data_IF_852258211800
#
_entry.id   IF_852258211800
#
_cell.length_a   1.000
_cell.length_b   1.000
_cell.length_c   1.000
_cell.angle_alpha   90.00
_cell.angle_beta   90.00
_cell.angle_gamma   90.00
#
_symmetry.space_group_name_H-M   'P 1'
#
loop_
_entity.id
_entity.type
_entity.pdbx_description
1 polymer ?
#
# COMPACT_ATOMS: atom_id res chain seq x y z
N UNK A 1 18.95 -10.98 23.17
CA UNK A 1 17.61 -10.69 22.97
C UNK A 1 17.57 -11.53 21.61
N UNK A 2 18.61 -12.43 20.73
CA UNK A 2 18.48 -13.44 19.93
C UNK A 2 17.91 -13.97 19.61
N UNK A 3 17.68 -14.99 20.80
CA UNK A 3 16.91 -16.50 21.16
C UNK A 3 15.22 -16.18 20.88
N UNK A 4 15.30 -14.93 21.74
CA UNK A 4 13.30 -14.89 21.84
C UNK A 4 13.07 -13.81 20.23
N UNK A 5 13.68 -13.50 20.01
CA UNK A 5 13.35 -12.97 18.57
C UNK A 5 13.12 -14.22 17.79
N UNK A 6 13.91 -14.97 17.61
CA UNK A 6 13.83 -16.04 16.61
C UNK A 6 12.69 -16.85 17.42
N UNK A 7 12.20 -17.17 18.15
CA UNK A 7 11.64 -17.98 18.65
C UNK A 7 9.83 -17.44 18.62
N UNK A 8 9.95 -15.71 18.56
CA UNK A 8 8.92 -15.28 18.25
C UNK A 8 8.68 -15.50 16.85
N UNK A 9 9.33 -15.06 16.05
CA UNK A 9 9.20 -15.38 14.48
C UNK A 9 8.89 -16.69 13.73
N UNK A 10 9.44 -17.58 14.67
CA UNK A 10 9.18 -19.34 14.15
C UNK A 10 7.45 -19.33 14.91
N UNK A 11 7.07 -18.75 16.13
CA UNK A 11 5.35 -19.10 16.59
C UNK A 11 4.75 -18.09 15.60
N UNK A 12 4.83 -17.44 14.92
CA UNK A 12 3.95 -16.68 14.01
C UNK A 12 3.93 -17.60 12.77
N UNK A 13 2.16 -17.97 11.95
CA UNK A 13 1.96 -18.56 10.81
C UNK A 13 2.23 -18.11 9.65
N UNK A 14 2.66 -18.64 8.60
CA UNK A 14 2.83 -18.31 7.43
C UNK A 14 1.34 -18.07 6.69
N UNK A 15 1.28 -17.33 5.97
CA UNK A 15 2.13 -16.16 5.15
C UNK A 15 2.14 -14.61 6.25
N UNK A 16 3.36 -14.84 6.59
CA UNK A 16 4.15 -13.31 7.63
C UNK A 16 5.18 -12.20 6.94
N UNK A 17 5.10 -11.18 7.66
CA UNK A 17 5.94 -10.61 6.98
C UNK A 17 6.95 -9.75 8.38
N UNK A 18 8.17 -9.31 7.98
CA UNK A 18 9.11 -8.65 9.08
C UNK A 18 9.49 -7.81 8.59
N UNK A 19 9.18 -6.54 9.59
CA UNK A 19 9.37 -5.44 9.85
C UNK A 19 10.45 -5.03 10.90
N UNK A 20 11.57 -4.04 10.35
CA UNK A 20 12.71 -3.61 10.75
C UNK A 20 11.97 -2.16 11.13
N UNK A 21 12.42 -1.52 12.43
CA UNK A 21 11.86 -0.54 12.68
C UNK A 21 12.59 0.67 13.59
N UNK A 22 13.18 1.85 12.98
CA UNK A 22 13.96 2.80 13.15
C UNK A 22 16.12 2.38 13.13
N UNK A 23 16.66 2.94 13.54
CA UNK A 23 18.28 3.09 12.93
C UNK A 23 18.85 1.61 13.73
N UNK A 24 18.44 2.01 15.14
CA UNK A 24 18.84 0.74 15.98
C UNK A 24 18.51 -0.61 15.42
N UNK A 25 17.01 -1.16 14.67
CA UNK A 25 16.57 -2.45 13.97
C UNK A 25 17.32 -2.24 13.13
N UNK A 26 17.82 -1.81 12.18
CA UNK A 26 18.19 -1.25 10.86
C UNK A 26 19.53 -1.68 10.84
N UNK A 27 20.36 -1.25 11.30
CA UNK A 27 21.80 -1.45 11.42
C UNK A 27 22.36 -1.09 12.80
N UNK A 28 21.52 -1.49 13.80
CA UNK A 28 22.26 -0.96 14.92
C UNK A 28 22.54 0.26 15.83
N UNK A 29 22.03 1.23 14.92
CA UNK A 29 22.36 2.33 14.75
C UNK A 29 23.03 3.29 15.35
N UNK A 30 23.51 4.31 16.53
CA UNK A 30 24.63 4.82 17.35
C UNK A 30 25.52 3.53 18.02
N UNK A 31 24.74 2.47 18.20
CA UNK A 31 25.35 1.05 18.98
C UNK A 31 26.02 0.35 18.12
N UNK A 32 26.23 0.36 16.47
CA UNK A 32 26.81 -0.37 15.73
C UNK A 32 27.70 -1.45 15.36
N UNK A 33 28.39 -1.29 16.32
CA UNK A 33 29.80 -1.36 16.95
C UNK A 33 30.15 -2.07 18.53
N UNK A 34 29.02 -2.25 19.10
CA UNK A 34 28.84 -2.52 20.08
C UNK A 34 29.07 -3.82 20.17
N UNK A 35 30.22 -4.72 21.02
CA UNK A 35 29.99 -6.10 20.94
C UNK A 35 28.79 -6.57 21.74
N UNK A 36 27.97 -6.46 22.11
CA UNK A 36 26.52 -6.72 22.37
C UNK A 36 25.39 -6.60 21.67
N UNK A 37 25.67 -5.84 20.28
CA UNK A 37 24.79 -5.10 19.32
C UNK A 37 24.70 -6.46 18.79
N UNK A 38 23.90 -6.38 17.50
CA UNK A 38 23.74 -7.43 16.05
C UNK A 38 24.24 -6.97 15.07
N UNK A 39 24.26 -4.99 14.67
CA UNK A 39 24.25 -4.52 13.88
C UNK A 39 23.12 -4.79 12.83
N UNK A 40 21.96 -5.12 13.06
CA UNK A 40 20.83 -5.02 11.97
C UNK A 40 19.84 -6.04 12.67
N UNK A 41 18.37 -6.40 12.50
CA UNK A 41 17.15 -6.97 12.51
C UNK A 41 17.64 -8.61 11.39
N UNK A 42 18.05 -8.15 10.30
CA UNK A 42 18.33 -8.38 8.96
C UNK A 42 18.94 -10.14 9.37
N UNK A 43 20.10 -9.93 10.33
CA UNK A 43 21.06 -10.87 10.67
C UNK A 43 20.15 -12.32 11.68
N UNK A 44 18.52 -11.75 12.32
CA UNK A 44 18.05 -12.75 13.17
C UNK A 44 16.85 -13.17 12.14
N UNK A 45 16.27 -12.40 11.30
CA UNK A 45 15.41 -12.53 10.83
C UNK A 45 15.11 -12.03 9.62
N UNK A 46 14.58 -12.70 8.32
CA UNK A 46 14.24 -12.06 7.16
C UNK A 46 13.35 -11.16 7.37
N UNK A 47 14.27 -9.85 6.86
CA UNK A 47 13.23 -8.54 6.88
C UNK A 47 12.97 -8.07 5.66
N UNK A 48 11.24 -7.86 5.42
CA UNK A 48 10.85 -7.73 3.92
C UNK A 48 10.88 -5.88 4.17
N UNK A 49 10.39 -4.73 5.02
CA UNK A 49 10.54 -3.31 5.36
C UNK A 49 11.67 -3.12 5.89
N UNK A 50 12.09 -1.78 6.02
CA UNK A 50 12.80 -0.98 6.63
C UNK A 50 12.59 -0.04 6.14
N UNK A 51 12.03 -0.02 8.11
CA UNK A 51 11.66 1.73 8.03
C UNK A 51 12.55 2.90 9.32
N UNK A 52 13.10 3.40 8.20
CA UNK A 52 14.33 4.30 9.06
C UNK A 52 13.88 5.45 9.85
N UNK A 53 14.92 5.62 10.80
CA UNK A 53 14.67 6.72 11.93
C UNK A 53 14.81 6.66 13.30
N UNK A 54 15.20 7.69 14.06
CA UNK A 54 16.01 7.46 15.65
C UNK A 54 15.76 7.95 16.62
N UNK A 55 13.89 7.73 17.18
CA UNK A 55 12.67 7.15 16.13
C UNK A 55 12.11 7.53 15.02
N UNK A 56 11.74 6.49 14.55
CA UNK A 56 11.13 7.36 12.65
C UNK A 56 9.87 8.53 13.34
N UNK A 57 9.83 8.99 12.05
CA UNK A 57 9.12 10.05 12.19
C UNK A 57 7.21 9.65 12.14
N UNK A 58 6.09 10.07 12.64
CA UNK A 58 5.14 9.79 12.65
C UNK A 58 4.46 9.33 11.27
N UNK A 59 4.81 10.62 9.88
CA UNK A 59 4.68 10.12 8.80
C UNK A 59 5.39 8.64 8.36
N UNK A 60 6.62 8.98 8.53
CA UNK A 60 7.40 7.81 7.79
C UNK A 60 6.54 6.18 8.74
N UNK A 61 6.35 6.51 9.99
CA UNK A 61 6.19 4.95 10.49
C UNK A 61 4.60 4.82 9.38
N UNK A 62 3.85 5.41 9.22
CA UNK A 62 2.51 5.17 8.80
C UNK A 62 2.63 4.80 7.11
N UNK A 63 3.42 5.64 6.57
CA UNK A 63 4.06 5.14 5.40
C UNK A 63 4.65 3.91 5.16
N UNK A 64 5.73 3.60 6.61
CA UNK A 64 6.43 1.72 6.30
C UNK A 64 5.37 0.73 6.49
N UNK A 65 4.11 1.35 7.41
CA UNK A 65 3.42 0.03 7.88
C UNK A 65 2.24 -0.08 6.68
N UNK A 66 2.24 0.81 5.92
CA UNK A 66 1.20 1.07 5.07
C UNK A 66 1.74 0.53 3.52
N UNK A 67 3.29 0.27 3.23
CA UNK A 67 3.77 -0.92 2.38
C UNK A 67 4.17 -1.84 2.96
N UNK A 68 3.90 -2.16 4.16
CA UNK A 68 4.20 -3.39 4.64
C UNK A 68 3.26 -3.90 4.47
N UNK A 69 1.94 -3.82 4.45
CA UNK A 69 0.39 -4.30 4.27
C UNK A 69 0.43 -4.59 2.52
N UNK A 70 0.84 -3.43 2.24
CA UNK A 70 0.56 -3.91 0.59
C UNK A 70 1.60 -5.05 0.31
N UNK A 71 2.90 -5.32 0.84
CA UNK A 71 3.37 -6.35 0.50
C UNK A 71 2.97 -7.38 1.20
N UNK A 72 2.39 -7.43 1.86
CA UNK A 72 1.61 -9.04 2.41
C UNK A 72 0.50 -9.46 1.76
N UNK A 73 -0.55 -8.26 1.42
CA UNK A 73 -1.90 -8.55 0.03
C UNK A 73 -0.83 -9.73 -1.03
N UNK A 74 0.62 -8.90 -1.38
CA UNK A 74 0.96 -9.57 -2.51
C UNK A 74 1.69 -11.02 -1.82
N UNK A 75 2.22 -11.34 -1.06
CA UNK A 75 2.41 -12.68 -0.19
C UNK A 75 1.95 -13.62 0.05
N UNK A 76 0.48 -13.45 0.10
CA UNK A 76 -0.84 -14.11 0.40
C UNK A 76 -1.37 -14.45 -0.72
N UNK A 77 -1.28 -13.55 -2.23
CA UNK A 77 -1.64 -13.92 -3.47
C UNK A 77 -0.56 -14.52 -4.29
N UNK A 78 0.73 -14.72 -3.63
CA UNK A 78 1.85 -15.29 -4.07
C UNK A 78 1.25 -16.74 -4.75
N UNK A 79 1.42 -16.68 -5.99
CA UNK A 79 1.39 -17.94 -6.67
C UNK A 79 2.43 -18.12 -7.78
N UNK A 80 3.23 -19.50 -8.30
CA UNK A 80 4.39 -19.90 -8.88
C UNK A 80 3.99 -19.23 -10.52
N UNK A 81 5.08 -18.92 -10.92
CA UNK A 81 4.24 -18.69 -12.74
C UNK A 81 3.91 -19.53 -13.46
N UNK A 82 3.01 -19.24 -13.96
CA UNK A 82 2.18 -20.22 -15.07
C UNK A 82 1.93 -19.37 -16.21
N UNK A 83 1.14 -20.53 -17.35
CA UNK A 83 1.11 -20.31 -18.54
C UNK A 83 0.17 -18.52 -18.58
N UNK A 84 -0.47 -17.83 -17.60
CA UNK A 84 -1.07 -17.20 -17.29
C UNK A 84 -0.17 -15.59 -17.36
N UNK A 85 1.12 -15.92 -16.69
CA UNK A 85 1.99 -14.84 -16.51
C UNK A 85 2.92 -14.50 -18.04
N UNK A 86 2.80 -15.83 -19.44
CA UNK A 86 3.21 -14.93 -20.42
C UNK A 86 2.31 -14.41 -21.73
N UNK A 87 1.08 -14.39 -20.82
CA UNK A 87 0.02 -12.97 -21.46
C UNK A 87 0.74 -11.96 -21.51
N UNK A 88 0.52 -10.63 -22.64
CA UNK A 88 0.82 -9.85 -22.35
C UNK A 88 -0.35 -8.67 -21.49
N UNK A 89 0.26 -8.04 -20.47
CA UNK A 89 -0.59 -7.66 -19.16
C UNK A 89 -1.34 -6.42 -19.65
N UNK A 90 -2.72 -6.17 -19.59
CA UNK A 90 -3.86 -5.53 -19.70
C UNK A 90 -3.21 -3.97 -19.14
N UNK A 91 -3.44 -3.21 -19.98
CA UNK A 91 -2.67 -1.74 -19.27
C UNK A 91 -4.45 -1.23 -18.80
N UNK A 92 -3.67 -0.84 -17.07
CA UNK A 92 -4.85 -0.41 -16.17
C UNK A 92 -5.59 1.21 -16.98
N UNK A 93 -6.64 0.64 -16.85
CA UNK A 93 -7.18 2.42 -16.97
C UNK A 93 -6.70 2.73 -19.07
N UNK A 94 -6.76 2.12 -19.37
CA UNK A 94 -6.08 2.49 -21.12
C UNK A 94 -6.85 3.18 -21.50
N UNK A 95 -8.02 3.98 -21.63
CA UNK A 95 -8.66 4.57 -22.10
C UNK A 95 -8.93 5.97 -21.26
N UNK A 96 -8.00 5.92 -20.44
CA UNK A 96 -8.24 7.15 -19.02
C UNK A 96 -7.00 8.10 -19.81
N UNK A 97 -6.92 9.45 -19.79
CA UNK A 97 -5.63 10.10 -20.36
C UNK A 97 -4.36 10.25 -19.00
N UNK A 98 -3.42 10.34 -18.81
CA UNK A 98 -2.60 10.27 -17.81
C UNK A 98 -2.65 11.18 -16.74
N UNK A 99 -2.40 12.82 -17.23
CA UNK A 99 -3.13 13.50 -16.43
C UNK A 99 -4.15 13.51 -15.53
N UNK A 100 -5.46 13.21 -16.16
CA UNK A 100 -6.72 12.83 -15.04
C UNK A 100 -6.48 11.92 -14.62
N UNK A 101 -5.98 10.68 -14.38
CA UNK A 101 -5.62 9.50 -13.43
C UNK A 101 -4.54 9.78 -12.35
N UNK A 102 -3.62 11.08 -12.64
CA UNK A 102 -2.80 11.44 -11.40
C UNK A 102 -3.64 12.35 -10.74
N UNK A 103 -4.47 13.27 -11.36
CA UNK A 103 -5.63 13.62 -10.41
C UNK A 103 -6.55 13.34 -9.84
N UNK A 104 -7.11 11.91 -10.13
CA UNK A 104 -8.39 11.22 -9.25
C UNK A 104 -7.03 10.74 -8.47
N UNK A 105 -6.30 9.96 -8.23
CA UNK A 105 -5.63 9.07 -7.12
C UNK A 105 -4.98 10.11 -6.39
N UNK A 106 -4.50 11.03 -6.65
CA UNK A 106 -4.26 12.21 -5.13
C UNK A 106 -5.05 12.87 -4.87
N UNK A 107 -6.39 13.16 -4.89
CA UNK A 107 -7.49 13.84 -4.19
C UNK A 107 -8.21 12.18 -3.74
N UNK A 108 -8.31 11.03 -4.33
CA UNK A 108 -8.36 10.25 -3.44
C UNK A 108 -7.82 9.43 -2.49
N UNK A 109 -6.32 9.58 -2.12
CA UNK A 109 -5.32 9.81 -1.39
C UNK A 109 -5.59 10.89 -0.30
N UNK A 110 -5.57 12.18 -0.89
CA UNK A 110 -6.01 12.97 0.28
C UNK A 110 -6.67 13.03 0.80
N UNK A 111 -8.25 12.41 0.89
CA UNK A 111 -9.27 11.75 1.11
C UNK A 111 -9.39 10.65 2.10
N UNK A 112 -9.11 10.08 1.43
CA UNK A 112 -8.97 8.35 2.29
C UNK A 112 -7.66 8.11 2.54
N UNK A 113 -6.64 8.39 2.56
CA UNK A 113 -5.44 8.57 2.45
C UNK A 113 -4.63 7.47 1.64
N UNK A 114 -3.40 6.74 1.68
CA UNK A 114 -2.61 6.00 1.05
C UNK A 114 -3.81 4.58 0.50
N UNK A 115 -3.88 4.25 1.76
CA UNK A 115 -4.72 2.59 1.21
C UNK A 115 -5.68 2.66 0.42
N UNK A 116 -6.76 2.82 1.11
CA UNK A 116 -8.06 3.48 0.83
C UNK A 116 -8.23 4.28 -0.38
N UNK A 117 -7.50 5.74 -0.69
CA UNK A 117 -7.59 6.36 -1.56
C UNK A 117 -7.01 5.66 -2.34
N UNK A 118 -6.34 4.73 -2.71
CA UNK A 118 -5.59 3.97 -4.16
C UNK A 118 -6.90 3.06 -4.59
N UNK A 119 -7.56 2.37 -3.64
CA UNK A 119 -8.23 1.41 -3.95
C UNK A 119 -9.78 2.11 -4.37
N UNK A 120 -10.46 3.09 -3.20
CA UNK A 120 -11.35 3.74 -4.35
C UNK A 120 -10.87 4.31 -5.56
N UNK A 121 -10.02 4.99 -5.58
CA UNK A 121 -9.45 5.47 -7.17
C UNK A 121 -9.69 4.46 -8.07
N UNK A 122 -8.81 3.52 -8.03
CA UNK A 122 -8.61 1.99 -8.52
C UNK A 122 -9.78 1.80 -8.96
N UNK A 123 -10.87 1.87 -8.30
CA UNK A 123 -11.87 1.19 -8.56
C UNK A 123 -13.07 2.44 -9.59
N UNK A 124 -12.95 3.49 -8.75
CA UNK A 124 -13.57 4.54 -9.56
C UNK A 124 -13.52 4.24 -10.72
N UNK A 125 -12.19 4.58 -11.08
CA UNK A 125 -11.25 4.68 -12.43
C UNK A 125 -11.85 3.39 -13.46
N UNK A 126 -12.11 2.71 -13.23
CA UNK A 126 -12.45 1.01 -13.39
C UNK A 126 -13.99 1.25 -14.03
N UNK A 127 -14.72 1.78 -12.63
CA UNK A 127 -16.15 1.80 -12.93
C UNK A 127 -16.27 3.12 -13.98
N UNK A 128 -15.84 4.09 -13.79
CA UNK A 128 -16.32 4.99 -14.88
C UNK A 128 -15.48 5.00 -16.45
N UNK A 129 -14.52 4.13 -16.47
CA UNK A 129 -14.50 3.80 -18.27
C UNK A 129 -15.45 2.43 -18.65
N UNK A 130 -16.24 1.97 -17.70
CA UNK A 130 -17.66 1.26 -18.28
C UNK A 130 -18.75 2.17 -18.19
N UNK A 131 -18.78 3.54 -17.54
CA UNK A 131 -20.13 4.66 -17.49
C UNK A 131 -20.47 4.76 -16.21
N UNK A 132 -20.65 6.40 -16.54
CA UNK A 132 -21.32 7.08 -15.21
C UNK A 132 -22.24 6.14 -14.55
N UNK A 133 -23.04 4.91 -14.94
CA UNK A 133 -24.25 4.87 -14.04
C UNK A 133 -23.73 3.72 -13.37
N UNK A 134 -22.55 2.68 -13.79
CA UNK A 134 -21.82 2.05 -12.73
C UNK A 134 -21.30 2.61 -11.79
N UNK A 135 -20.69 3.86 -11.45
CA UNK A 135 -20.45 4.76 -10.43
C UNK A 135 -21.56 4.35 -9.47
N UNK A 136 -22.75 5.19 -10.37
CA UNK A 136 -23.62 5.11 -9.09
C UNK A 136 -24.07 3.80 -8.72
N UNK A 137 -24.00 2.58 -9.14
CA UNK A 137 -24.45 1.11 -8.63
C UNK A 137 -23.73 0.57 -7.53
N UNK A 138 -22.52 1.12 -7.43
CA UNK A 138 -21.37 0.93 -6.69
C UNK A 138 -21.43 1.52 -5.63
N UNK A 139 -21.98 2.99 -5.33
CA UNK A 139 -22.07 3.75 -4.27
C UNK A 139 -23.06 3.17 -3.62
N UNK A 140 -24.34 2.68 -4.18
CA UNK A 140 -25.91 1.72 -3.95
C UNK A 140 -25.78 0.92 -3.29
N UNK A 141 -24.90 0.01 -4.13
CA UNK A 141 -24.40 -1.49 -3.19
C UNK A 141 -23.34 -1.56 -1.84
N UNK A 142 -22.76 -1.21 -2.20
CA UNK A 142 -21.66 -0.48 -0.42
C UNK A 142 -22.48 0.31 0.61
N UNK A 143 -23.57 1.22 0.37
CA UNK A 143 -24.26 2.15 1.48
C UNK A 143 -23.17 2.53 2.49
N UNK A 144 -22.12 3.24 2.13
CA UNK A 144 -21.41 3.97 2.60
C UNK A 144 -21.48 5.49 2.32
N UNK A 145 -22.33 6.38 4.03
CA UNK A 145 -22.04 7.95 3.21
C UNK A 145 -20.84 8.51 2.69
N UNK A 146 -19.75 7.88 3.84
CA UNK A 146 -18.30 8.59 3.30
C UNK A 146 -17.72 8.26 2.31
N UNK A 147 -17.70 6.81 1.28
CA UNK A 147 -17.31 6.97 0.21
C UNK A 147 -18.24 7.41 -0.93
N UNK A 148 -19.67 7.43 -0.40
CA UNK A 148 -20.04 8.27 -1.45
C UNK A 148 -19.58 10.08 -1.35
N UNK A 149 -19.22 10.71 -0.48
CA UNK A 149 -19.22 12.05 -0.44
C UNK A 149 -17.75 12.01 -1.13
N UNK A 150 -16.77 11.26 -1.06
CA UNK A 150 -15.28 10.82 -1.65
C UNK A 150 -16.02 10.92 -2.96
N UNK A 151 -16.55 9.88 -3.54
CA UNK A 151 -16.77 9.61 -5.32
C UNK A 151 -17.39 10.97 -5.72
N UNK A 152 -18.07 11.56 -4.75
CA UNK A 152 -18.48 13.60 -5.15
C UNK A 152 -17.56 14.19 -5.38
N UNK A 153 -16.37 14.43 -4.37
CA UNK A 153 -15.34 15.06 -5.02
C UNK A 153 -14.20 14.67 -6.34
N UNK A 154 -14.31 13.44 -6.53
CA UNK A 154 -13.74 12.42 -7.59
C UNK A 154 -14.65 13.06 -9.26
N UNK A 155 -15.97 12.87 -9.30
CA UNK A 155 -16.93 13.76 -10.06
C UNK A 155 -16.20 15.15 -10.10
N UNK A 156 -16.01 15.83 -9.19
CA UNK A 156 -16.00 17.19 -9.21
C UNK A 156 -14.87 17.83 -10.20
N UNK A 157 -13.53 16.88 -9.94
CA UNK A 157 -12.08 16.55 -10.62
C UNK A 157 -12.52 16.07 -12.16
N UNK A 158 -13.21 15.04 -12.26
CA UNK A 158 -13.48 14.77 -13.41
C UNK A 158 -14.22 15.69 -14.59
N UNK A 159 -15.16 16.00 -14.50
CA UNK A 159 -15.85 17.09 -14.82
C UNK A 159 -14.89 18.31 -14.89
N UNK A 160 -14.74 19.27 -13.71
CA UNK A 160 -13.16 20.03 -14.07
C UNK A 160 -12.40 19.55 -15.09
N UNK A 161 -12.08 18.05 -15.43
CA UNK A 161 -11.43 18.47 -16.58
C UNK A 161 -11.88 18.15 -17.72
N UNK A 162 -13.04 17.88 -18.03
CA UNK A 162 -13.96 18.19 -19.35
C UNK A 162 -14.03 18.81 -20.22
N UNK A 163 -14.03 19.98 -19.47
CA UNK A 163 -14.61 21.17 -19.23
C UNK A 163 -13.35 22.30 -20.35
N UNK A 164 -12.13 21.32 -20.07
CA UNK A 164 -10.69 22.24 -20.78
C UNK A 164 -10.38 20.85 -21.77
#
# INVERSE_FOLDING_TARGET
MRSPALRAWQSAPDPKICISYGACGNSGGIFHDLYCVWGGTDKIVPVDVYIPGCPPTPAATLYGFAMALGLLEQKIHARLPGELDEQPTELLHADMVQPLRVRIDREARRLAGYRYGRQIADDYMRLLGQGDSQVLRWLEAEKDPRLTEIVTHLNQVVEGARIR
#
